data_IF_643381498909
#
_entry.id   IF_643381498909
#
_cell.length_a   1.000
_cell.length_b   1.000
_cell.length_c   1.000
_cell.angle_alpha   90.00
_cell.angle_beta   90.00
_cell.angle_gamma   90.00
#
_symmetry.space_group_name_H-M   'P 1'
#
loop_
_entity.id
_entity.type
_entity.pdbx_description
1 polymer ?
#
# COMPACT_ATOMS: atom_id res chain seq x y z
N UNK A 1 -2.27 0.80 -33.69
CA UNK A 1 -1.17 1.63 -32.88
C UNK A 1 -0.07 1.21 -32.79
N UNK A 2 1.11 0.54 -33.55
CA UNK A 2 2.52 0.54 -33.26
C UNK A 2 2.64 1.61 -31.81
N UNK A 3 3.22 0.63 -30.50
CA UNK A 3 3.48 1.76 -29.95
C UNK A 3 5.32 2.15 -30.19
N UNK A 4 5.24 3.41 -30.50
CA UNK A 4 6.13 4.26 -31.04
C UNK A 4 7.37 3.95 -29.76
N UNK A 5 7.19 3.61 -29.28
CA UNK A 5 8.31 3.88 -27.31
C UNK A 5 8.27 2.48 -26.78
N UNK A 6 9.02 1.75 -26.32
CA UNK A 6 8.67 0.45 -25.29
C UNK A 6 9.85 0.45 -24.48
N UNK A 7 9.27 0.78 -23.43
CA UNK A 7 9.72 0.38 -21.94
C UNK A 7 10.23 -0.72 -21.80
N UNK A 8 11.59 -1.19 -20.93
CA UNK A 8 11.97 -2.71 -20.16
C UNK A 8 13.04 -2.20 -19.09
N UNK A 9 13.18 -3.31 -18.36
CA UNK A 9 13.15 -3.35 -17.09
C UNK A 9 14.24 -4.56 -17.02
N UNK A 10 15.51 -4.42 -15.99
CA UNK A 10 16.28 -5.48 -15.67
C UNK A 10 16.26 -5.97 -14.06
N UNK A 11 15.73 -7.14 -13.72
CA UNK A 11 15.98 -7.66 -12.42
C UNK A 11 17.37 -7.94 -11.92
N UNK A 12 17.48 -8.11 -10.51
CA UNK A 12 18.90 -8.28 -10.00
C UNK A 12 18.59 -9.03 -8.53
N UNK A 13 19.01 -9.56 -8.38
CA UNK A 13 18.96 -10.70 -6.73
C UNK A 13 20.88 -10.79 -6.61
N UNK A 14 20.61 -10.28 -5.47
CA UNK A 14 21.89 -10.64 -4.53
C UNK A 14 23.25 -9.44 -5.83
N UNK A 15 22.80 -8.57 -6.15
CA UNK A 15 23.89 -7.83 -7.31
C UNK A 15 23.50 -8.60 -8.76
N UNK A 16 22.71 -10.03 -8.98
CA UNK A 16 23.18 -10.81 -9.75
C UNK A 16 21.83 -10.14 -10.66
N UNK A 17 22.37 -10.41 -12.38
CA UNK A 17 21.43 -10.18 -13.03
C UNK A 17 20.27 -11.29 -13.28
N UNK A 18 18.75 -11.56 -13.17
CA UNK A 18 18.35 -12.58 -13.26
C UNK A 18 17.23 -12.86 -14.19
N UNK A 19 17.18 -11.46 -14.56
CA UNK A 19 16.21 -10.88 -16.08
C UNK A 19 16.80 -9.65 -16.87
N UNK A 20 16.57 -9.53 -17.83
CA UNK A 20 17.10 -8.35 -18.82
C UNK A 20 16.03 -8.30 -19.65
N UNK A 21 16.19 -6.79 -20.62
CA UNK A 21 15.32 -6.39 -21.28
C UNK A 21 13.76 -6.90 -21.38
N UNK A 22 13.26 -6.81 -20.18
CA UNK A 22 11.94 -7.41 -19.61
C UNK A 22 10.83 -6.54 -20.14
N UNK A 23 9.66 -6.91 -20.81
CA UNK A 23 9.17 -5.42 -21.35
C UNK A 23 8.33 -5.30 -20.48
N UNK A 24 7.91 -4.02 -20.39
CA UNK A 24 6.67 -3.63 -19.29
C UNK A 24 5.24 -3.33 -20.17
N UNK A 25 4.66 -3.38 -19.01
CA UNK A 25 2.78 -3.54 -19.58
C UNK A 25 2.52 -1.97 -20.22
N UNK A 26 1.87 -2.10 -21.59
CA UNK A 26 1.25 -0.52 -22.15
C UNK A 26 0.30 0.09 -21.26
N UNK A 27 0.66 1.71 -21.36
CA UNK A 27 -0.25 2.45 -20.76
C UNK A 27 -1.85 2.14 -21.36
N UNK A 28 -2.75 2.25 -20.51
CA UNK A 28 -4.16 1.62 -20.58
C UNK A 28 -4.64 3.21 -21.49
N UNK A 29 -4.67 3.63 -22.71
CA UNK A 29 -4.73 5.22 -23.16
C UNK A 29 -6.58 4.43 -23.53
N UNK A 30 -6.84 3.33 -23.65
CA UNK A 30 -8.48 3.35 -23.77
C UNK A 30 -8.59 1.92 -24.93
N UNK A 31 -9.66 2.15 -24.78
CA UNK A 31 -9.99 0.77 -25.66
C UNK A 31 -10.19 0.59 -27.15
N UNK A 32 -9.47 1.96 -27.77
CA UNK A 32 -9.26 1.65 -29.64
C UNK A 32 -7.67 1.63 -29.55
N UNK A 33 -6.74 1.81 -28.07
CA UNK A 33 -5.90 1.86 -28.30
C UNK A 33 -4.92 0.64 -27.85
N UNK A 34 -5.60 0.25 -26.77
CA UNK A 34 -5.30 -0.94 -25.62
C UNK A 34 -6.93 -1.62 -25.50
N UNK A 35 -7.06 -1.98 -26.42
CA UNK A 35 -8.55 -3.22 -26.50
C UNK A 35 -8.35 -4.02 -25.24
N UNK A 36 -7.78 -4.73 -24.83
CA UNK A 36 -7.29 -6.10 -24.53
C UNK A 36 -7.67 -5.84 -22.81
N UNK A 37 -7.43 -4.64 -22.52
CA UNK A 37 -7.32 -4.52 -20.63
C UNK A 37 -9.19 -3.81 -20.70
N UNK A 38 -9.94 -3.96 -21.90
CA UNK A 38 -10.87 -2.97 -21.67
C UNK A 38 -12.57 -3.79 -22.37
N UNK A 39 -13.51 -3.55 -21.55
CA UNK A 39 -14.54 -4.24 -21.99
C UNK A 39 -15.26 -3.39 -22.94
N UNK A 40 -15.35 -4.46 -24.19
CA UNK A 40 -16.00 -3.77 -25.43
C UNK A 40 -17.02 -3.14 -25.76
N UNK A 41 -18.23 -2.65 -25.00
CA UNK A 41 -19.02 -2.37 -25.12
C UNK A 41 -18.81 -1.10 -24.02
N UNK A 42 -18.13 -1.16 -22.69
CA UNK A 42 -18.58 0.03 -22.03
C UNK A 42 -17.14 0.88 -22.02
N UNK A 43 -16.05 0.45 -22.64
CA UNK A 43 -15.01 1.06 -22.46
C UNK A 43 -14.41 0.70 -21.31
N UNK A 44 -14.58 0.79 -20.59
CA UNK A 44 -13.90 0.15 -19.17
C UNK A 44 -13.14 -0.77 -18.62
N UNK A 45 -11.81 -0.45 -17.52
CA UNK A 45 -11.32 -1.58 -17.48
C UNK A 45 -11.68 -2.74 -17.14
N UNK A 46 -11.21 -4.07 -17.37
CA UNK A 46 -11.62 -5.13 -16.90
C UNK A 46 -11.22 -5.59 -15.35
N UNK A 47 -11.02 -5.80 -14.51
CA UNK A 47 -10.56 -6.53 -13.54
C UNK A 47 -10.77 -7.22 -12.58
N UNK A 48 -10.61 -8.11 -11.56
CA UNK A 48 -11.40 -8.87 -11.17
C UNK A 48 -10.74 -10.50 -11.29
N UNK A 49 -9.73 -10.74 -12.41
CA UNK A 49 -8.94 -11.99 -12.51
C UNK A 49 -8.79 -12.55 -11.43
N UNK A 50 -9.32 -14.03 -11.46
CA UNK A 50 -9.19 -14.92 -10.61
C UNK A 50 -8.24 -16.13 -10.98
N UNK A 51 -7.30 -16.04 -11.93
CA UNK A 51 -6.62 -17.28 -12.63
C UNK A 51 -5.80 -16.55 -13.65
N UNK A 52 -4.91 -17.06 -14.24
CA UNK A 52 -3.70 -16.45 -15.06
C UNK A 52 -4.65 -16.39 -16.37
N UNK A 53 -5.50 -16.79 -16.99
CA UNK A 53 -6.01 -17.06 -18.39
C UNK A 53 -7.13 -15.84 -18.54
N UNK A 54 -7.53 -15.46 -16.80
CA UNK A 54 -8.77 -14.78 -16.66
C UNK A 54 -7.95 -13.15 -17.02
N UNK A 55 -6.79 -13.31 -17.12
CA UNK A 55 -6.01 -11.66 -16.94
C UNK A 55 -6.11 -11.35 -18.28
N UNK A 56 -6.07 -9.50 -18.23
CA UNK A 56 -5.70 -9.16 -19.93
C UNK A 56 -4.77 -9.44 -20.53
N UNK A 57 -4.75 -9.48 -22.29
CA UNK A 57 -3.69 -10.42 -22.94
C UNK A 57 -2.49 -8.97 -22.53
N UNK A 58 -2.56 -7.96 -22.46
CA UNK A 58 -1.28 -7.10 -22.32
C UNK A 58 -0.81 -7.49 -20.31
N UNK A 59 -1.18 -7.99 -19.54
CA UNK A 59 -0.45 -8.48 -18.35
C UNK A 59 -0.15 -9.55 -17.88
N UNK A 60 -0.75 -10.47 -19.02
CA UNK A 60 -0.16 -12.22 -19.06
C UNK A 60 1.28 -12.17 -20.16
N UNK A 61 1.12 -11.16 -21.01
CA UNK A 61 2.43 -11.20 -21.91
C UNK A 61 3.45 -10.35 -21.94
N UNK A 62 3.22 -9.97 -20.32
CA UNK A 62 4.66 -8.64 -19.77
C UNK A 62 4.39 -9.31 -18.08
N UNK A 63 3.98 -10.30 -17.81
CA UNK A 63 4.41 -11.44 -16.49
C UNK A 63 5.44 -12.41 -16.88
N UNK A 64 6.70 -12.23 -16.34
CA UNK A 64 8.47 -12.75 -16.91
C UNK A 64 8.35 -13.51 -15.60
N UNK A 65 8.66 -14.99 -15.97
CA UNK A 65 9.96 -15.48 -14.96
C UNK A 65 11.11 -15.08 -15.15
N UNK A 66 11.83 -15.42 -13.98
CA UNK A 66 13.05 -14.94 -13.82
C UNK A 66 13.65 -15.81 -13.34
N UNK A 67 15.06 -16.04 -13.28
CA UNK A 67 16.60 -16.64 -12.15
C UNK A 67 16.09 -18.04 -13.18
N UNK A 68 16.22 -19.27 -12.45
CA UNK A 68 16.07 -20.40 -13.05
C UNK A 68 14.85 -20.99 -13.50
N UNK A 69 14.77 -21.38 -14.16
CA UNK A 69 13.36 -22.32 -14.83
C UNK A 69 12.93 -23.35 -13.70
N UNK A 70 11.88 -23.47 -13.19
CA UNK A 70 11.29 -23.68 -12.17
C UNK A 70 10.81 -23.16 -11.14
N UNK A 71 12.16 -22.26 -10.54
CA UNK A 71 11.76 -21.97 -9.17
C UNK A 71 10.55 -21.01 -8.55
N UNK A 72 9.41 -20.86 -9.32
CA UNK A 72 8.56 -19.93 -9.20
C UNK A 72 8.66 -18.46 -9.17
N UNK A 73 9.81 -18.09 -9.67
CA UNK A 73 10.00 -16.57 -9.23
C UNK A 73 9.49 -15.90 -10.31
N UNK A 74 8.43 -15.02 -10.33
CA UNK A 74 8.30 -14.10 -11.59
C UNK A 74 8.04 -12.47 -11.05
N UNK A 75 8.02 -11.97 -12.52
CA UNK A 75 7.81 -10.32 -12.14
C UNK A 75 6.83 -9.74 -12.84
N UNK A 76 6.63 -8.22 -12.35
CA UNK A 76 5.53 -7.82 -13.64
C UNK A 76 6.25 -6.13 -13.46
N UNK A 77 6.24 -5.50 -14.13
CA UNK A 77 6.23 -3.99 -14.19
C UNK A 77 5.58 -3.45 -15.28
N UNK A 78 4.68 -2.30 -14.69
CA UNK A 78 3.38 -1.60 -15.35
C UNK A 78 2.64 -1.19 -15.01
N UNK A 79 1.77 0.40 -15.67
CA UNK A 79 0.52 0.68 -15.08
C UNK A 79 -0.31 -0.24 -14.27
N UNK A 80 -0.82 -0.02 -13.15
CA UNK A 80 -1.96 -0.85 -12.60
C UNK A 80 -2.77 0.59 -11.94
N UNK A 81 -3.98 0.28 -11.56
CA UNK A 81 -4.73 1.24 -10.90
C UNK A 81 -3.80 1.12 -9.32
N UNK A 82 -4.61 2.01 -9.03
CA UNK A 82 -3.81 2.64 -7.76
C UNK A 82 -5.09 2.36 -6.70
N UNK A 83 -4.31 0.78 -6.11
CA UNK A 83 -5.03 0.16 -5.37
C UNK A 83 -4.99 0.89 -3.76
N UNK A 84 -4.90 2.00 -3.39
CA UNK A 84 -4.42 2.37 -2.36
C UNK A 84 -6.38 3.51 -2.16
N UNK A 85 -6.57 3.18 -1.33
CA UNK A 85 -8.13 4.04 -0.71
C UNK A 85 -8.19 4.91 0.01
N UNK A 86 -9.04 6.07 0.32
CA UNK A 86 -9.12 6.74 1.46
C UNK A 86 -9.41 8.24 1.00
N UNK A 87 -10.01 8.62 2.31
CA UNK A 87 -10.74 10.22 2.29
C UNK A 87 -9.21 10.86 2.99
N UNK A 88 -8.28 10.82 2.07
CA UNK A 88 -7.05 11.66 2.61
C UNK A 88 -6.97 12.82 2.98
N UNK A 89 -7.79 13.75 1.68
CA UNK A 89 -8.48 15.25 1.87
C UNK A 89 -8.92 15.38 3.78
N UNK A 90 -10.05 15.04 3.56
CA UNK A 90 -10.84 14.65 4.95
C UNK A 90 -9.83 14.24 6.25
N UNK A 91 -8.86 13.46 6.23
CA UNK A 91 -8.14 12.78 7.20
C UNK A 91 -7.33 14.05 7.19
N UNK A 92 -6.81 15.06 6.65
CA UNK A 92 -5.16 15.71 7.05
C UNK A 92 -6.02 16.98 7.27
N UNK A 93 -7.27 17.46 6.58
CA UNK A 93 -8.41 18.73 6.84
C UNK A 93 -8.49 18.52 8.57
N UNK A 94 -7.87 17.96 9.19
CA UNK A 94 -8.15 17.66 10.57
C UNK A 94 -9.51 16.78 10.98
N UNK A 95 -9.21 15.66 10.17
CA UNK A 95 -10.23 14.85 11.06
C UNK A 95 -12.01 15.17 10.47
N UNK A 96 -12.15 15.76 9.05
CA UNK A 96 -13.38 16.69 8.23
C UNK A 96 -14.41 15.92 8.75
N UNK A 97 -15.31 16.67 9.11
CA UNK A 97 -16.92 16.25 8.85
C UNK A 97 -17.20 14.75 7.79
N UNK A 98 -16.83 14.91 7.48
CA UNK A 98 -16.93 14.11 6.26
C UNK A 98 -16.37 12.56 6.97
N UNK A 99 -15.21 12.11 7.73
CA UNK A 99 -14.83 11.08 8.72
C UNK A 99 -16.05 10.97 9.59
N UNK A 100 -16.63 11.95 10.00
CA UNK A 100 -17.37 11.56 11.60
C UNK A 100 -18.64 10.94 11.17
N UNK A 101 -19.17 10.41 12.23
CA UNK A 101 -20.72 9.27 12.23
C UNK A 101 -21.45 10.47 11.56
N UNK A 102 -21.95 9.75 10.40
CA UNK A 102 -22.81 10.62 9.50
C UNK A 102 -24.48 10.53 9.62
N UNK A 103 -24.49 9.64 10.62
CA UNK A 103 -26.24 8.61 10.62
C UNK A 103 -26.83 8.79 12.17
N UNK A 104 -25.89 9.47 13.29
CA UNK A 104 -26.18 8.98 14.78
C UNK A 104 -25.75 7.85 15.62
N UNK A 105 -25.52 6.73 14.65
CA UNK A 105 -25.66 5.54 14.87
C UNK A 105 -24.20 5.15 15.23
N UNK A 106 -23.69 5.39 16.65
CA UNK A 106 -22.04 4.64 16.99
C UNK A 106 -22.11 2.91 16.86
N UNK A 107 -23.03 2.55 16.93
CA UNK A 107 -23.30 0.63 16.33
C UNK A 107 -22.20 0.26 15.36
N UNK A 108 -21.41 0.69 14.98
CA UNK A 108 -20.46 0.17 13.68
C UNK A 108 -19.55 0.70 13.68
N UNK A 109 -18.82 1.64 14.46
CA UNK A 109 -18.12 2.42 14.92
C UNK A 109 -17.90 4.46 14.61
N UNK A 110 -16.88 4.67 14.11
CA UNK A 110 -16.72 6.07 14.26
C UNK A 110 -16.24 5.95 12.61
N UNK A 111 -16.95 7.26 11.80
CA UNK A 111 -16.41 6.73 10.28
C UNK A 111 -16.72 5.98 9.18
N UNK A 112 -17.97 5.19 9.65
CA UNK A 112 -18.70 3.75 9.04
C UNK A 112 -19.37 3.84 8.17
N UNK A 113 -20.11 4.97 8.32
CA UNK A 113 -21.10 5.15 7.47
C UNK A 113 -21.84 5.49 6.09
N UNK A 114 -19.83 5.45 5.12
CA UNK A 114 -20.27 5.92 3.82
C UNK A 114 -20.07 7.75 3.64
N UNK A 115 -19.79 7.67 2.07
CA UNK A 115 -20.16 9.41 2.29
C UNK A 115 -18.51 9.95 1.84
N UNK A 116 -17.35 8.90 2.52
CA UNK A 116 -16.39 9.78 2.14
C UNK A 116 -15.74 9.41 0.55
N UNK A 117 -14.89 10.08 0.07
CA UNK A 117 -14.46 10.62 -0.95
C UNK A 117 -13.09 9.74 -0.94
N UNK A 118 -12.87 8.62 -1.48
CA UNK A 118 -11.69 7.95 -2.01
C UNK A 118 -10.74 9.15 -2.83
N UNK A 119 -9.56 9.63 -2.52
CA UNK A 119 -9.05 10.06 -3.20
C UNK A 119 -8.09 9.94 -4.53
N UNK A 120 -7.69 8.36 -4.49
CA UNK A 120 -7.23 8.12 -5.40
C UNK A 120 -8.18 7.26 -6.41
N UNK A 121 -9.36 7.07 -6.11
CA UNK A 121 -10.50 6.59 -7.10
C UNK A 121 -9.79 7.63 -8.72
N UNK A 122 -10.07 6.33 -9.58
CA UNK A 122 -9.56 6.47 -10.91
C UNK A 122 -7.64 7.35 -11.00
N UNK A 123 -7.21 6.91 -11.01
CA UNK A 123 -5.76 6.95 -10.32
C UNK A 123 -5.15 5.73 -10.84
N UNK A 124 -3.98 5.69 -11.78
CA UNK A 124 -3.05 4.98 -11.89
C UNK A 124 -1.90 5.16 -11.38
N UNK A 125 -1.34 3.65 -11.09
CA UNK A 125 0.51 4.20 -10.17
C UNK A 125 1.46 3.25 -11.45
N UNK A 126 2.35 3.36 -11.54
CA UNK A 126 3.51 2.74 -11.98
C UNK A 126 3.97 1.20 -10.71
N UNK A 127 3.31 0.13 -11.04
CA UNK A 127 3.51 -1.01 -10.16
C UNK A 127 5.53 -1.34 -10.85
N UNK A 128 5.51 -2.11 -9.86
CA UNK A 128 6.79 -2.99 -9.58
C UNK A 128 6.19 -4.21 -8.60
N UNK A 129 6.13 -5.13 -9.63
CA UNK A 129 5.77 -6.54 -8.56
C UNK A 129 6.37 -7.74 -8.38
N UNK A 130 6.70 -8.41 -7.78
CA UNK A 130 7.90 -9.52 -7.45
C UNK A 130 6.98 -10.57 -6.80
N UNK A 131 7.07 -12.03 -6.95
CA UNK A 131 6.55 -12.80 -6.73
C UNK A 131 7.70 -13.95 -6.48
N UNK A 132 8.18 -14.59 -5.37
CA UNK A 132 9.24 -15.04 -4.55
C UNK A 132 8.26 -16.12 -4.21
N UNK A 133 9.32 -17.24 -4.12
CA UNK A 133 8.63 -19.12 -2.86
C UNK A 133 9.11 -18.28 -2.06
N UNK A 134 8.46 -18.55 -0.45
CA UNK A 134 8.84 -18.25 1.25
C UNK A 134 10.24 -19.14 0.97
N UNK A 135 10.39 -20.13 0.43
CA UNK A 135 11.70 -21.04 0.58
C UNK A 135 12.52 -19.85 0.10
N UNK A 136 12.63 -19.26 -0.75
CA UNK A 136 13.96 -18.46 -1.26
C UNK A 136 14.32 -17.22 -0.74
N UNK A 137 13.51 -17.14 0.35
CA UNK A 137 13.65 -15.71 1.58
C UNK A 137 14.65 -16.83 2.32
N UNK A 138 15.20 -15.57 3.23
CA UNK A 138 16.31 -15.55 4.56
C UNK A 138 15.19 -15.13 5.33
N UNK A 139 14.55 -15.92 6.20
CA UNK A 139 13.96 -15.50 7.46
C UNK A 139 14.71 -15.54 8.99
N UNK A 140 14.38 -14.71 9.88
CA UNK A 140 14.69 -14.38 10.74
C UNK A 140 13.58 -14.05 11.97
N UNK A 141 13.66 -14.63 13.53
CA UNK A 141 13.15 -14.52 14.44
C UNK A 141 12.65 -12.78 14.86
N UNK A 142 10.86 -12.90 15.40
CA UNK A 142 11.33 -11.30 15.74
C UNK A 142 9.90 -11.76 17.14
N UNK A 143 9.39 -10.09 16.99
CA UNK A 143 8.58 -10.21 18.31
C UNK A 143 7.02 -9.38 17.30
N UNK A 144 6.38 -9.99 17.39
CA UNK A 144 5.26 -9.98 16.83
C UNK A 144 4.72 -8.65 17.92
N UNK A 145 3.87 -7.30 17.52
CA UNK A 145 3.54 -6.75 18.50
C UNK A 145 2.28 -7.20 18.55
N UNK A 146 1.41 -8.03 18.40
CA UNK A 146 0.20 -8.18 18.91
C UNK A 146 0.27 -9.40 18.76
N UNK A 147 0.96 -11.14 18.34
CA UNK A 147 0.87 -12.44 18.33
C UNK A 147 2.06 -12.95 18.80
N UNK A 148 3.11 -12.33 19.38
CA UNK A 148 4.06 -12.40 19.90
C UNK A 148 5.30 -13.18 19.47
N UNK A 149 6.27 -14.19 19.65
CA UNK A 149 7.19 -14.54 18.59
C UNK A 149 6.93 -14.82 17.84
N UNK A 150 7.69 -14.73 16.38
CA UNK A 150 7.33 -14.95 14.93
C UNK A 150 8.56 -15.28 13.96
N UNK A 151 8.35 -15.90 12.93
CA UNK A 151 9.63 -15.96 11.82
C UNK A 151 9.51 -15.77 10.87
N UNK A 152 10.18 -14.59 10.23
CA UNK A 152 10.07 -13.53 8.84
C UNK A 152 10.70 -13.37 8.19
N UNK A 153 10.57 -12.21 7.50
CA UNK A 153 10.94 -11.36 6.90
C UNK A 153 10.05 -9.66 6.86
N UNK A 154 11.67 -8.69 7.11
CA UNK A 154 11.04 -7.01 6.86
C UNK A 154 11.43 -6.64 5.54
N UNK A 155 10.11 -6.14 5.13
CA UNK A 155 10.54 -5.36 3.98
C UNK A 155 9.87 -4.16 3.96
N UNK A 156 10.97 -3.03 3.31
CA UNK A 156 11.09 -1.97 3.15
C UNK A 156 11.36 -1.40 1.62
N UNK A 157 10.46 -0.24 0.70
CA UNK A 157 10.86 0.32 -0.51
C UNK A 157 12.10 1.63 0.00
N UNK A 158 13.01 1.81 -1.03
CA UNK A 158 13.48 2.82 -1.20
C UNK A 158 13.47 3.60 -2.51
N UNK A 159 13.74 4.83 -2.42
CA UNK A 159 13.67 5.44 -3.89
C UNK A 159 14.76 6.29 -3.74
N UNK A 160 15.84 6.03 -4.91
CA UNK A 160 17.23 7.06 -5.33
C UNK A 160 17.29 7.66 -6.22
N UNK A 161 17.89 8.32 -6.86
CA UNK A 161 18.11 9.32 -7.77
C UNK A 161 19.82 9.43 -7.66
N UNK A 162 20.50 10.18 -8.83
CA UNK A 162 21.74 10.90 -9.08
C UNK A 162 21.54 12.16 -8.04
N UNK A 163 22.77 12.67 -7.17
CA UNK A 163 22.77 13.83 -6.37
C UNK A 163 22.69 14.86 -7.49
N UNK A 164 23.16 14.73 -8.54
CA UNK A 164 23.03 16.30 -9.48
C UNK A 164 21.74 15.83 -10.64
N UNK A 165 21.26 16.62 -10.96
CA UNK A 165 20.55 16.78 -12.25
C UNK A 165 20.56 17.97 -13.00
N UNK A 166 20.99 18.28 -14.38
CA UNK A 166 21.29 19.02 -15.24
C UNK A 166 20.44 19.55 -15.74
N UNK A 167 19.31 20.48 -15.75
CA UNK A 167 18.40 20.64 -16.73
C UNK A 167 18.85 21.22 -18.37
N UNK A 168 18.65 21.04 -19.20
CA UNK A 168 19.31 21.09 -20.70
C UNK A 168 17.69 22.07 -21.18
N UNK A 169 18.06 22.94 -22.12
CA UNK A 169 17.16 23.68 -23.05
C UNK A 169 16.47 23.27 -23.84
N UNK A 170 17.30 21.93 -24.62
CA UNK A 170 17.14 21.01 -25.42
C UNK A 170 17.03 19.43 -24.78
N UNK A 171 16.11 18.74 -24.70
CA UNK A 171 16.77 17.13 -24.69
C UNK A 171 16.43 16.80 -22.70
N UNK A 172 16.70 15.42 -23.08
CA UNK A 172 16.25 14.97 -21.72
C UNK A 172 17.51 15.63 -20.36
N UNK A 173 17.40 15.57 -19.22
CA UNK A 173 17.92 16.13 -18.14
C UNK A 173 18.98 15.08 -18.25
N UNK A 174 20.47 15.53 -17.68
CA UNK A 174 21.61 14.86 -17.54
C UNK A 174 22.10 14.40 -15.85
N UNK A 175 22.10 13.24 -15.38
CA UNK A 175 21.90 12.90 -13.93
C UNK A 175 23.60 12.15 -13.94
N UNK A 176 24.00 12.98 -12.17
CA UNK A 176 25.45 12.70 -12.72
C UNK A 176 25.67 12.36 -10.84
N UNK A 177 26.85 12.08 -10.80
CA UNK A 177 27.11 11.81 -8.97
C UNK A 177 26.29 10.50 -8.83
N UNK A 178 26.97 10.38 -7.20
CA UNK A 178 26.28 9.04 -6.54
C UNK A 178 24.82 9.23 -6.02
N UNK A 179 24.16 8.03 -6.37
CA UNK A 179 22.90 7.59 -5.92
C UNK A 179 22.73 8.44 -3.99
N UNK A 180 21.41 8.87 -4.25
CA UNK A 180 21.22 9.42 -2.82
C UNK A 180 19.59 9.24 -2.76
N UNK A 181 19.25 8.60 -1.56
CA UNK A 181 17.86 8.36 -1.38
C UNK A 181 17.12 9.47 -0.96
N UNK A 182 16.06 9.63 -1.86
CA UNK A 182 14.81 10.28 -1.93
C UNK A 182 13.75 10.38 -0.96
N UNK A 183 13.47 9.04 -0.72
CA UNK A 183 12.27 8.56 -0.01
C UNK A 183 12.51 7.18 0.51
N UNK A 184 11.50 6.90 1.07
CA UNK A 184 11.72 5.28 2.32
C UNK A 184 10.46 4.88 2.29
N UNK A 185 9.95 4.15 1.96
CA UNK A 185 8.42 3.33 3.10
C UNK A 185 8.24 2.18 3.10
N UNK A 186 7.73 1.41 4.48
CA UNK A 186 7.06 0.39 4.85
C UNK A 186 6.43 -0.20 5.43
N UNK A 187 6.09 0.51 6.45
CA UNK A 187 4.41 0.86 6.91
C UNK A 187 3.42 1.92 5.85
N UNK A 188 2.42 1.74 6.38
CA UNK A 188 1.24 2.51 5.82
C UNK A 188 1.37 3.35 6.47
N UNK A 189 0.83 4.86 5.91
CA UNK A 189 0.72 6.28 6.72
C UNK A 189 1.75 6.32 8.09
N UNK A 190 2.74 5.57 7.82
CA UNK A 190 3.88 6.42 8.85
C UNK A 190 4.43 7.58 8.87
N UNK A 191 5.08 7.61 7.59
CA UNK A 191 5.33 9.00 6.79
C UNK A 191 4.27 9.67 6.82
N UNK A 192 2.93 9.66 6.15
CA UNK A 192 2.20 10.09 5.90
C UNK A 192 1.49 10.93 6.59
N UNK A 193 1.31 10.31 7.71
CA UNK A 193 0.39 10.29 8.93
C UNK A 193 1.13 10.89 10.20
N UNK A 194 2.06 10.36 10.51
CA UNK A 194 2.64 10.10 12.11
C UNK A 194 3.62 10.97 12.24
N UNK A 195 4.84 10.88 11.03
CA UNK A 195 5.79 11.79 11.01
C UNK A 195 5.81 13.30 10.95
N UNK A 196 6.22 14.13 11.73
CA UNK A 196 5.57 15.93 11.76
C UNK A 196 6.25 16.23 10.48
N UNK A 197 5.98 17.30 9.46
CA UNK A 197 6.21 17.97 8.43
C UNK A 197 7.49 18.50 8.57
N UNK A 198 8.42 18.52 9.66
CA UNK A 198 9.90 18.85 10.05
C UNK A 198 10.50 18.24 9.84
N UNK A 199 10.39 16.78 9.82
CA UNK A 199 11.05 15.79 9.98
C UNK A 199 11.03 14.67 8.68
N UNK A 200 9.61 15.45 7.78
CA UNK A 200 9.66 14.20 7.18
C UNK A 200 10.77 13.86 6.11
N UNK A 201 11.81 15.16 5.62
CA UNK A 201 12.32 15.26 4.85
C UNK A 201 13.73 14.47 4.93
N UNK A 202 14.07 14.74 6.73
CA UNK A 202 14.91 13.77 7.01
C UNK A 202 14.87 12.09 7.16
N UNK A 203 13.18 11.95 7.69
CA UNK A 203 12.95 10.94 7.42
C UNK A 203 13.15 9.92 6.17
N UNK A 204 12.95 10.58 4.78
CA UNK A 204 12.52 10.16 3.30
C UNK A 204 14.10 9.63 3.17
N UNK A 205 15.13 10.41 3.84
CA UNK A 205 16.62 10.23 3.16
C UNK A 205 17.45 9.10 4.14
N UNK A 206 17.10 8.55 5.45
CA UNK A 206 17.53 7.86 6.14
C UNK A 206 17.26 6.55 5.92
N UNK A 207 17.98 5.73 6.52
CA UNK A 207 17.88 4.07 6.39
C UNK A 207 16.97 3.95 8.05
N UNK A 208 15.77 3.07 7.67
CA UNK A 208 15.00 2.06 9.11
C UNK A 208 15.92 1.76 10.14
N UNK A 209 17.02 1.38 9.77
CA UNK A 209 18.06 0.96 10.88
C UNK A 209 18.18 2.00 11.97
N UNK A 210 17.68 3.43 11.71
CA UNK A 210 18.25 4.50 12.89
C UNK A 210 16.94 5.05 13.58
N UNK A 211 15.85 4.10 13.17
CA UNK A 211 14.41 4.83 13.32
C UNK A 211 14.38 4.79 15.26
N UNK A 212 14.88 3.94 15.72
CA UNK A 212 14.82 3.06 17.10
C UNK A 212 15.44 4.28 18.06
N UNK A 213 16.34 5.13 17.14
CA UNK A 213 16.89 6.00 17.78
C UNK A 213 16.45 6.96 18.63
N UNK A 214 16.99 7.29 20.04
CA UNK A 214 16.36 8.24 21.08
C UNK A 214 16.74 9.32 20.72
N UNK A 215 17.37 9.97 20.16
CA UNK A 215 18.15 11.31 19.75
C UNK A 215 17.33 11.62 18.66
N UNK A 216 18.32 10.65 17.27
CA UNK A 216 17.67 11.09 15.87
C UNK A 216 16.60 10.08 15.39
N UNK A 217 16.15 8.75 15.98
CA UNK A 217 14.54 8.10 15.55
C UNK A 217 13.74 9.25 15.22
N UNK A 218 12.54 8.07 14.92
CA UNK A 218 11.11 8.73 14.54
C UNK A 218 10.04 8.24 15.67
N UNK A 219 10.91 7.42 16.63
CA UNK A 219 9.81 6.42 17.53
C UNK A 219 8.79 7.37 18.37
N UNK A 220 9.40 8.52 18.71
CA UNK A 220 8.17 9.32 19.63
C UNK A 220 7.23 9.54 18.31
N UNK A 221 6.81 9.74 17.03
CA UNK A 221 5.59 9.87 16.71
C UNK A 221 5.02 8.49 16.71
N UNK A 222 5.55 7.41 16.80
CA UNK A 222 4.37 6.48 16.84
C UNK A 222 4.05 6.18 18.10
N UNK A 223 4.74 6.58 19.30
CA UNK A 223 4.30 6.99 20.99
C UNK A 223 3.59 7.91 21.28
N UNK A 224 4.02 9.22 20.16
CA UNK A 224 2.84 10.09 20.83
C UNK A 224 1.89 10.90 19.30
N UNK A 225 1.08 10.08 18.80
CA UNK A 225 0.33 10.01 17.65
C UNK A 225 -0.63 11.41 17.81
N UNK A 226 -0.16 12.74 17.17
CA UNK A 226 -1.06 13.97 17.25
C UNK A 226 -2.43 13.61 16.31
N UNK A 227 -2.20 12.61 15.94
CA UNK A 227 -4.06 12.20 15.08
C UNK A 227 -4.48 11.50 16.18
N UNK A 228 -4.33 10.78 17.68
CA UNK A 228 -4.98 10.44 18.41
C UNK A 228 -5.57 11.83 19.07
N UNK A 229 -5.23 13.11 19.03
CA UNK A 229 -5.28 14.34 20.02
C UNK A 229 -6.19 14.58 19.10
N UNK A 230 -6.50 14.58 18.03
CA UNK A 230 -7.67 15.10 16.38
C UNK A 230 -8.75 13.95 16.99
N UNK A 231 -8.40 12.94 17.10
CA UNK A 231 -9.44 11.66 17.01
C UNK A 231 -10.07 12.41 18.48
N UNK A 232 -9.69 12.38 19.72
CA UNK A 232 -10.64 13.18 20.82
C UNK A 232 -11.24 13.96 20.65
N UNK A 233 -10.49 15.56 19.92
CA UNK A 233 -10.62 16.52 20.06
C UNK A 233 -11.84 16.94 19.15
N UNK A 234 -12.04 15.73 18.34
CA UNK A 234 -13.12 16.09 17.14
C UNK A 234 -14.46 14.61 17.31
N UNK A 235 -14.53 13.67 18.29
CA UNK A 235 -15.24 12.66 18.35
C UNK A 235 -15.32 13.03 20.06
N UNK A 236 -15.09 13.83 20.54
CA UNK A 236 -15.34 13.52 22.02
C UNK A 236 -15.10 12.52 22.94
N UNK A 237 -13.77 11.74 22.75
CA UNK A 237 -13.12 10.73 23.10
C UNK A 237 -11.75 10.67 23.95
N UNK A 238 -11.43 10.29 24.76
CA UNK A 238 -10.31 10.03 25.57
C UNK A 238 -9.35 8.94 25.31
N UNK A 239 -8.80 8.64 24.23
CA UNK A 239 -7.88 7.24 23.83
C UNK A 239 -6.41 7.77 23.89
N UNK A 240 -6.00 7.27 24.35
CA UNK A 240 -4.29 7.07 24.63
C UNK A 240 -3.90 7.88 23.54
N UNK A 241 -3.05 9.24 24.17
CA UNK A 241 -2.61 10.20 23.05
C UNK A 241 -1.16 10.27 23.29
N UNK A 242 -0.33 9.17 24.10
CA UNK A 242 1.11 9.46 24.75
C UNK A 242 1.46 7.87 24.86
N UNK A 243 2.32 7.67 24.98
CA UNK A 243 2.82 6.12 25.78
C UNK A 243 2.48 4.70 24.98
N UNK A 244 2.42 5.57 23.41
CA UNK A 244 2.00 4.22 22.56
C UNK A 244 3.06 3.15 22.27
N UNK A 245 3.59 2.61 23.05
CA UNK A 245 4.45 1.72 22.92
C UNK A 245 4.05 0.18 21.96
N UNK A 246 2.57 0.08 22.12
CA UNK A 246 2.09 -0.70 20.84
C UNK A 246 2.21 -0.50 19.42
N UNK A 247 1.91 1.04 19.33
CA UNK A 247 2.39 1.54 17.58
C UNK A 247 3.56 1.55 17.85
N UNK A 248 4.45 1.67 18.29
CA UNK A 248 6.15 1.62 18.06
C UNK A 248 6.44 0.61 17.84
N UNK A 249 6.20 -0.92 18.57
CA UNK A 249 6.18 -2.15 17.91
C UNK A 249 5.86 -2.16 16.73
N UNK A 250 4.57 -1.67 16.31
CA UNK A 250 4.16 -2.12 14.57
C UNK A 250 5.39 -1.53 14.10
N UNK A 251 5.06 0.65 13.97
CA UNK A 251 5.66 1.03 13.11
C UNK A 251 7.21 1.11 13.31
N UNK A 252 7.99 1.05 14.44
CA UNK A 252 9.76 1.16 14.10
C UNK A 252 10.31 -0.34 14.82
N UNK A 253 11.60 -0.40 13.85
CA UNK A 253 11.98 0.40 12.88
C UNK A 253 10.45 0.64 11.47
N UNK A 254 10.68 1.54 10.65
CA UNK A 254 9.54 1.37 9.17
C UNK A 254 10.13 0.08 8.32
N UNK A 255 9.63 -0.67 8.78
CA UNK A 255 9.98 -2.12 7.56
C UNK A 255 8.55 -2.82 8.50
N UNK A 256 8.23 -2.93 7.16
CA UNK A 256 6.46 -3.93 6.99
C UNK A 256 7.15 -5.73 7.17
N UNK A 257 6.83 -6.38 8.61
CA UNK A 257 7.22 -7.52 8.46
C UNK A 257 6.27 -8.53 8.34
N UNK A 258 6.61 -9.60 7.89
CA UNK A 258 5.87 -10.73 7.31
C UNK A 258 6.17 -12.04 7.97
N UNK A 259 5.40 -12.49 8.36
CA UNK A 259 5.44 -14.28 9.11
C UNK A 259 5.45 -15.00 8.11
N UNK A 260 6.60 -15.42 7.65
CA UNK A 260 7.42 -16.67 6.74
C UNK A 260 6.97 -17.65 7.26
N UNK A 261 5.81 -18.26 8.22
CA UNK A 261 5.65 -19.83 8.60
C UNK A 261 3.62 -19.72 8.52
N UNK A 262 2.97 -18.45 7.93
CA UNK A 262 1.77 -18.55 7.74
C UNK A 262 1.73 -18.95 6.55
N UNK A 263 -0.25 -19.60 6.31
CA UNK A 263 -0.38 -20.43 5.17
C UNK A 263 -0.80 -19.34 4.30
N UNK A 264 -1.30 -19.42 2.68
CA UNK A 264 -1.43 -18.79 2.24
C UNK A 264 -2.40 -17.85 2.90
N UNK A 265 -2.38 -16.55 2.84
CA UNK A 265 -3.61 -15.64 3.08
C UNK A 265 -5.04 -15.58 2.12
N UNK A 266 -6.00 -15.12 3.00
CA UNK A 266 -7.11 -14.97 2.09
C UNK A 266 -6.68 -13.68 1.16
N UNK A 267 -7.03 -13.63 0.06
CA UNK A 267 -7.40 -12.35 -0.91
C UNK A 267 -8.46 -11.83 -0.93
N UNK A 268 -8.54 -10.09 -1.74
CA UNK A 268 -9.54 -9.15 -1.76
C UNK A 268 -10.91 -10.35 -2.56
N UNK A 269 -11.90 -10.39 -2.32
CA UNK A 269 -12.94 -10.60 -2.92
C UNK A 269 -13.65 -12.50 -2.71
N UNK A 270 -12.32 -12.76 -1.37
CA UNK A 270 -12.52 -14.23 -1.64
C UNK A 270 -13.40 -14.34 -0.22
N UNK A 271 -14.52 -15.39 0.06
CA UNK A 271 -14.76 -15.59 1.49
C UNK A 271 -14.44 -15.70 2.65
N UNK A 272 -14.47 -15.17 3.46
CA UNK A 272 -13.42 -15.12 4.57
C UNK A 272 -12.42 -13.85 4.40
N UNK A 273 -12.34 -12.97 3.56
CA UNK A 273 -11.74 -11.68 3.28
C UNK A 273 -12.17 -10.57 4.15
N UNK A 274 -11.15 -10.41 5.54
CA UNK A 274 -11.82 -8.88 6.08
C UNK A 274 -10.86 -7.56 5.29
N UNK A 275 -11.37 -6.77 5.26
CA UNK A 275 -10.67 -5.29 4.91
C UNK A 275 -9.69 -4.81 6.07
N UNK A 276 -10.19 -5.12 7.19
CA UNK A 276 -9.77 -4.82 8.45
C UNK A 276 -8.80 -5.58 9.36
N UNK A 277 -8.50 -7.41 8.40
CA UNK A 277 -7.44 -8.39 8.70
C UNK A 277 -8.04 -8.60 10.13
N UNK A 278 -6.92 -9.08 10.92
CA UNK A 278 -7.73 -9.85 12.34
C UNK A 278 -8.32 -8.47 13.49
N UNK A 279 -8.77 -7.51 12.88
CA UNK A 279 -9.95 -7.13 13.64
C UNK A 279 -10.85 -6.60 13.26
N UNK A 280 -11.77 -7.28 12.42
CA UNK A 280 -12.35 -8.41 11.68
C UNK A 280 -12.05 -9.12 11.91
N UNK A 281 -11.61 -10.00 12.23
CA UNK A 281 -11.30 -12.13 12.56
C UNK A 281 -10.51 -12.98 11.72
N UNK A 282 -10.25 -12.01 10.60
CA UNK A 282 -9.12 -12.49 9.80
C UNK A 282 -8.18 -12.83 10.11
N UNK A 283 -7.50 -14.03 10.45
CA UNK A 283 -6.08 -14.84 10.69
C UNK A 283 -5.94 -16.03 10.01
N UNK A 284 -4.56 -16.23 10.01
CA UNK A 284 -4.21 -17.54 8.80
C UNK A 284 -2.57 -18.31 10.00
N UNK A 285 -3.11 -19.52 10.75
CA UNK A 285 -2.43 -20.19 11.41
C UNK A 285 -2.07 -19.64 12.68
N UNK A 286 -3.03 -18.70 13.19
CA UNK A 286 -3.41 -17.96 14.48
C UNK A 286 -2.75 -16.59 14.75
N UNK A 287 -2.12 -16.42 13.32
CA UNK A 287 -1.45 -14.90 13.10
C UNK A 287 -2.70 -14.38 12.08
N UNK A 288 -2.21 -12.90 12.10
CA UNK A 288 -3.12 -11.52 11.15
C UNK A 288 -2.62 -12.06 9.50
N UNK A 289 -4.28 -12.12 9.04
CA UNK A 289 -3.54 -12.31 7.30
C UNK A 289 -3.54 -11.31 6.77
N UNK A 290 -3.58 -10.03 6.96
CA UNK A 290 -2.91 -9.09 6.38
C UNK A 290 -2.47 -8.22 7.44
N UNK A 291 -2.41 -6.68 7.17
CA UNK A 291 -1.56 -5.58 8.12
C UNK A 291 -1.81 -5.63 9.69
N UNK A 292 -0.62 -5.77 10.54
CA UNK A 292 0.73 -5.81 10.00
C UNK A 292 1.59 -6.51 10.50
N UNK A 293 0.79 -8.04 9.66
CA UNK A 293 1.46 -9.19 9.22
C UNK A 293 1.59 -9.04 7.81
N UNK A 294 2.64 -7.98 7.24
CA UNK A 294 2.63 -7.91 5.68
C UNK A 294 1.44 -6.72 5.60
N UNK A 295 1.05 -6.65 4.00
CA UNK A 295 -0.38 -5.94 3.89
C UNK A 295 -0.60 -6.58 2.70
N UNK A 296 -1.66 -6.93 2.48
CA UNK A 296 -2.50 -7.70 1.37
C UNK A 296 -3.33 -6.48 0.46
N UNK A 297 -3.52 -6.61 -0.84
CA UNK A 297 -4.29 -5.16 -1.68
C UNK A 297 -5.40 -6.04 -0.78
N UNK A 298 -6.60 -4.79 -1.02
CA UNK A 298 -7.69 -4.65 -0.28
C UNK A 298 -7.86 -4.39 1.06
N UNK A 299 -6.27 -4.46 2.41
CA UNK A 299 -6.26 -4.41 3.53
C UNK A 299 -6.71 -2.72 3.81
N UNK A 300 -8.11 -2.40 4.41
CA UNK A 300 -8.08 -1.01 4.38
C UNK A 300 -6.98 -0.86 5.74
N UNK A 301 -5.89 -0.01 5.77
CA UNK A 301 -4.88 0.32 6.17
C UNK A 301 -5.01 1.74 7.06
N UNK A 302 -6.23 2.22 5.94
CA UNK A 302 -6.11 3.58 7.23
C UNK A 302 -7.33 3.55 8.39
N UNK A 303 -8.39 2.20 7.87
CA UNK A 303 -9.24 2.19 9.09
C UNK A 303 -8.63 1.09 10.09
N UNK A 304 -7.73 0.63 9.68
CA UNK A 304 -7.02 -0.03 10.50
C UNK A 304 -5.91 0.37 11.64
N UNK A 305 -5.21 1.24 10.94
CA UNK A 305 -4.48 2.73 11.59
C UNK A 305 -5.24 3.29 12.80
N UNK A 306 -6.25 3.93 12.31
CA UNK A 306 -7.25 4.83 12.96
C UNK A 306 -7.98 3.88 14.20
N UNK A 307 -8.32 2.75 13.98
CA UNK A 307 -8.91 1.76 14.74
C UNK A 307 -7.88 1.09 15.81
N UNK A 308 -6.55 1.45 15.32
CA UNK A 308 -5.15 0.68 16.42
C UNK A 308 -4.85 2.01 17.21
N UNK A 309 -4.93 3.28 17.19
CA UNK A 309 -4.90 4.52 17.57
C UNK A 309 -5.92 4.59 18.74
N UNK A 310 -7.72 4.26 18.00
CA UNK A 310 -8.67 4.12 19.41
C UNK A 310 -8.58 3.59 20.31
N UNK A 311 -8.16 2.37 19.86
CA UNK A 311 -8.72 0.63 20.60
C UNK A 311 -7.18 0.37 21.39
N UNK A 312 -5.80 0.53 21.41
CA UNK A 312 -4.12 0.78 21.98
C UNK A 312 -4.63 1.40 23.38
N UNK A 313 -3.62 1.15 24.30
CA UNK A 313 -2.61 0.22 23.87
C UNK A 313 -3.07 -1.35 24.56
N UNK A 314 -4.01 -1.29 25.55
CA UNK A 314 -4.77 -2.52 25.71
C UNK A 314 -5.34 -3.30 24.49
N UNK A 315 -6.09 -2.64 23.63
CA UNK A 315 -7.20 -3.41 22.73
C UNK A 315 -8.05 -4.60 23.23
N UNK A 316 -8.26 -3.92 24.50
CA UNK A 316 -9.69 -4.82 25.22
C UNK A 316 -10.32 -4.29 25.10
N UNK A 317 -10.48 -3.27 24.34
CA UNK A 317 -11.99 -2.67 23.80
C UNK A 317 -11.85 -2.29 22.44
N UNK A 318 -12.68 -2.87 21.32
CA UNK A 318 -11.75 -2.63 19.85
C UNK A 318 -13.03 -1.26 19.11
N UNK A 319 -12.02 0.43 19.46
CA UNK A 319 -13.37 1.16 18.60
C UNK A 319 -12.90 0.91 17.68
N UNK A 320 -13.89 0.61 16.32
CA UNK A 320 -13.91 1.02 14.93
C UNK A 320 -13.31 2.45 14.61
N UNK A 321 -12.60 2.87 13.91
CA UNK A 321 -12.53 4.05 13.54
C UNK A 321 -12.29 4.50 12.11
N UNK A 322 -12.68 4.81 11.08
CA UNK A 322 -12.53 5.00 9.55
C UNK A 322 -12.92 6.28 9.04
N UNK A 323 -12.11 5.80 7.98
CA UNK A 323 -12.52 7.14 7.30
C UNK A 323 -13.96 7.81 6.02
N UNK A 324 -14.61 6.72 6.44
CA UNK A 324 -15.90 6.77 5.25
C UNK A 324 -15.78 6.06 3.85
N UNK A 325 -14.42 5.51 3.67
CA UNK A 325 -14.33 4.61 2.33
C UNK A 325 -13.62 3.50 2.05
N UNK A 326 -14.83 2.53 2.85
CA UNK A 326 -14.84 1.10 2.75
C UNK A 326 -13.98 0.00 1.65
N UNK A 327 -13.70 0.91 0.41
CA UNK A 327 -13.12 -0.17 -0.70
C UNK A 327 -12.38 0.62 -1.70
N UNK A 328 -11.29 -0.01 -2.49
CA UNK A 328 -11.23 0.26 -3.81
C UNK A 328 -11.95 0.56 -5.25
N UNK A 329 -11.95 1.19 -6.07
CA UNK A 329 -12.67 1.52 -6.42
C UNK A 329 -12.61 1.08 -8.17
N UNK A 330 -11.82 -0.23 -8.18
CA UNK A 330 -11.49 -1.15 -8.75
C UNK A 330 -11.03 -2.71 -7.86
N UNK A 331 -12.14 -3.72 -8.64
CA UNK A 331 -11.82 -5.37 -8.12
C UNK A 331 -10.41 -5.64 -8.53
N UNK A 332 -10.15 -5.69 -7.45
CA UNK A 332 -8.35 -6.15 -6.93
C UNK A 332 -8.30 -8.15 -7.80
N UNK A 333 -7.61 -8.19 -8.73
CA UNK A 333 -7.41 -9.90 -9.23
C UNK A 333 -6.90 -10.81 -7.55
N UNK A 334 -7.33 -11.69 -7.87
CA UNK A 334 -6.95 -13.12 -7.21
C UNK A 334 -5.80 -13.54 -7.44
N UNK A 335 -4.77 -12.90 -8.80
CA UNK A 335 -3.77 -13.86 -9.06
C UNK A 335 -3.07 -12.67 -9.58
N UNK A 336 -1.61 -13.03 -9.40
CA UNK A 336 -0.51 -11.94 -9.30
C UNK A 336 -0.46 -11.61 -10.78
N UNK A 337 -0.80 -9.85 -11.07
CA UNK A 337 0.00 -9.16 -9.92
C UNK A 337 -1.01 -9.03 -9.06
N UNK A 338 -1.89 -9.32 -8.67
CA UNK A 338 -2.98 -9.09 -7.68
C UNK A 338 -3.23 -7.51 -8.15
N UNK A 339 -2.58 -6.68 -8.40
CA UNK A 339 -3.71 -5.03 -8.73
C UNK A 339 -4.23 -5.45 -9.75
N UNK A 340 -5.41 -4.30 -9.42
CA UNK A 340 -6.76 -4.08 -10.45
C UNK A 340 -5.99 -3.52 -11.95
N UNK A 341 -6.95 -3.94 -13.05
CA UNK A 341 -6.32 -3.51 -14.63
C UNK A 341 -6.46 -1.91 -14.22
N UNK A 342 -5.46 -1.29 -14.67
CA UNK A 342 -5.40 0.63 -14.80
C UNK A 342 -6.47 0.81 -15.80
N UNK A 343 -7.03 2.30 -14.81
CA UNK A 343 -8.35 2.68 -16.11
C UNK A 343 -7.56 3.37 -17.20
N UNK A 344 -8.63 3.05 -18.26
CA UNK A 344 -9.23 3.63 -19.91
C UNK A 344 -9.17 5.22 -19.44
N UNK A 345 -7.74 6.07 -20.05
CA UNK A 345 -8.19 7.31 -19.76
C UNK A 345 -9.40 8.09 -20.59
N UNK A 346 -10.33 7.63 -21.26
CA UNK A 346 -11.01 8.31 -21.68
C UNK A 346 -12.61 7.68 -20.43
N UNK A 347 -12.39 7.21 -20.04
CA UNK A 347 -13.57 6.20 -19.29
C UNK A 347 -13.67 6.52 -17.64
N UNK A 348 -12.70 7.07 -17.17
CA UNK A 348 -12.42 7.09 -15.69
C UNK A 348 -13.13 8.44 -15.48
N UNK A 349 -13.80 8.41 -14.24
CA UNK A 349 -14.34 9.57 -13.98
C UNK A 349 -13.69 9.93 -12.94
N UNK A 350 -12.68 10.93 -12.61
CA UNK A 350 -11.21 10.77 -11.74
C UNK A 350 -12.37 12.25 -11.27
N UNK A 351 -12.61 12.36 -9.84
CA UNK A 351 -13.31 13.35 -8.85
C UNK A 351 -14.34 13.84 -9.50
N UNK A 352 -15.29 13.59 -9.03
CA UNK A 352 -16.69 14.64 -9.13
C UNK A 352 -16.26 15.32 -8.30
N UNK A 353 -16.35 16.59 -8.41
CA UNK A 353 -16.43 17.71 -7.46
C UNK A 353 -17.14 17.75 -5.81
N UNK A 354 -16.52 18.08 -4.91
CA UNK A 354 -17.71 18.16 -4.11
C UNK A 354 -18.81 18.80 -4.75
N UNK A 355 -20.26 18.51 -4.11
CA UNK A 355 -21.38 18.25 -5.06
C UNK A 355 -21.34 20.15 -3.86
N UNK A 356 -22.14 21.22 -4.96
CA UNK A 356 -22.21 22.68 -4.86
C UNK A 356 -22.72 22.94 -3.08
#
# INVERSE_FOLDING_TARGET
PTQNYTQTYTVKKNGTVIGSALPTAPPNVGRRTTPFYNDPITGKAVSGATNFSALDLYTQQTIRQVGIPGTGEVVFAGPREDGFYGDTPAIFDLLDGRIQDNNGNFGDGFGQDGGGVDGFKGFNVLAFAIQMPVASLQSSEYTDPFFGQATGVGVYASVSRQRITLRKTDGDPVHSGPWIRVNRMGNPLFNEVLVALRDKDRYNRTSPTGDADPTRGFATYAENPEVAVHINAVFGTNFATTGRTDLRAVYIPDVLRVNTTTDPVTLAGQPGFSRLGFLGSDTTSGFNSGWPNGRRLGDDVVDIALTAVASGPSYSTITIVGDNVAANDQVYHQVFPYSATPHAGPSVNMRQAPLP
#
